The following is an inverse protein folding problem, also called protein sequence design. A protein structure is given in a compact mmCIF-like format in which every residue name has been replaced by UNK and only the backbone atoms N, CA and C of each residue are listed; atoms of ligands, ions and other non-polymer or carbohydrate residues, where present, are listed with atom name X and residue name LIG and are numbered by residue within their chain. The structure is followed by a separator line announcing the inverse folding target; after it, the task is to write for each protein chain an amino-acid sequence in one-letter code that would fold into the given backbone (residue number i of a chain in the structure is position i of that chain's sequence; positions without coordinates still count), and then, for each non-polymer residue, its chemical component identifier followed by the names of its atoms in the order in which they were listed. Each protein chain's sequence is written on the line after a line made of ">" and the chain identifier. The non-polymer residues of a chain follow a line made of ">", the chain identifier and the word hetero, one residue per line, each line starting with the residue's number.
data_IF_081921905191
#
_entry.id   IF_081921905191
#
_cell.length_a   1.000
_cell.length_b   1.000
_cell.length_c   1.000
_cell.angle_alpha   90.00
_cell.angle_beta   90.00
_cell.angle_gamma   90.00
#
_symmetry.space_group_name_H-M   'P 1'
#
loop_
_entity.id
_entity.type
_entity.pdbx_description
1 polymer ?
#
# COMPACT_ATOMS: atom_id res chain seq x y z
N UNK A 1 -28.73 -9.09 -0.18
CA UNK A 1 -27.70 -7.89 -1.32
C UNK A 1 -26.72 -9.03 -1.94
N UNK A 2 -26.59 -8.21 -3.23
CA UNK A 2 -25.45 -9.06 -4.47
C UNK A 2 -24.48 -9.06 -4.06
N UNK A 3 -23.54 -9.88 -4.05
CA UNK A 3 -22.04 -10.02 -3.65
C UNK A 3 -21.32 -8.60 -4.44
N UNK A 4 -21.79 -7.94 -5.71
CA UNK A 4 -21.54 -6.53 -6.25
C UNK A 4 -22.15 -5.80 -5.43
N UNK A 5 -22.75 -5.84 -4.91
CA UNK A 5 -23.14 -4.43 -4.25
C UNK A 5 -22.16 -4.35 -2.42
N UNK A 6 -21.97 -5.67 -1.51
CA UNK A 6 -21.02 -5.33 -0.67
C UNK A 6 -19.77 -5.20 -1.12
N UNK A 7 -19.32 -5.80 -2.59
CA UNK A 7 -17.88 -5.24 -2.88
C UNK A 7 -17.72 -3.69 -3.78
N UNK A 8 -18.92 -3.16 -3.58
CA UNK A 8 -18.84 -1.50 -4.02
C UNK A 8 -18.87 -0.93 -2.82
N UNK A 9 -19.70 -1.38 -1.72
CA UNK A 9 -19.78 -0.64 -0.13
C UNK A 9 -17.94 -0.57 0.65
N UNK A 10 -17.28 -2.30 0.47
CA UNK A 10 -16.29 -1.97 0.58
C UNK A 10 -15.36 -1.33 0.25
N UNK A 11 -15.03 -1.34 -1.40
CA UNK A 11 -14.41 -0.41 -2.09
C UNK A 11 -14.61 1.17 -1.88
N UNK A 12 -15.76 1.60 -1.83
CA UNK A 12 -16.23 2.72 -1.20
C UNK A 12 -15.18 3.57 0.13
N UNK A 13 -15.32 2.81 0.72
CA UNK A 13 -15.16 2.52 2.21
C UNK A 13 -13.35 2.93 2.33
N UNK A 14 -12.80 2.16 1.22
CA UNK A 14 -11.16 2.46 1.25
C UNK A 14 -10.77 3.53 0.62
N UNK A 15 -12.17 4.36 -0.44
CA UNK A 15 -11.28 5.56 -1.09
C UNK A 15 -11.02 6.70 0.08
N UNK A 16 -11.49 7.03 1.07
CA UNK A 16 -10.99 8.13 1.60
C UNK A 16 -9.82 7.80 2.46
N UNK A 17 -9.48 6.76 2.59
CA UNK A 17 -7.88 6.38 3.00
C UNK A 17 -7.07 6.40 2.12
N UNK A 18 -7.04 5.45 1.16
CA UNK A 18 -6.09 5.61 -0.08
C UNK A 18 -5.85 6.66 -0.77
N UNK A 19 -6.68 7.82 -0.73
CA UNK A 19 -6.72 8.92 -0.99
C UNK A 19 -5.56 9.86 -0.02
N UNK A 20 -6.13 9.79 1.16
CA UNK A 20 -4.79 10.47 2.04
C UNK A 20 -3.24 9.77 2.25
N UNK A 21 -3.55 8.50 1.72
CA UNK A 21 -2.44 7.67 1.86
C UNK A 21 -1.75 7.60 0.47
N UNK A 22 -2.16 8.14 -0.81
CA UNK A 22 -1.76 8.89 -1.91
C UNK A 22 -1.29 10.15 -1.89
N UNK A 23 -1.82 10.82 -0.73
CA UNK A 23 -1.07 12.11 -0.88
C UNK A 23 0.22 12.56 0.12
N UNK A 24 0.06 11.05 0.81
CA UNK A 24 1.35 11.41 1.75
C UNK A 24 2.35 10.83 1.14
N UNK A 25 2.04 9.22 0.35
CA UNK A 25 3.36 9.12 -0.71
C UNK A 25 3.75 9.38 -1.64
N UNK A 26 3.13 10.63 -2.17
CA UNK A 26 4.07 11.23 -3.39
C UNK A 26 5.16 12.39 -2.02
N UNK A 27 5.13 12.82 -0.78
CA UNK A 27 6.52 13.27 -0.29
C UNK A 27 7.17 12.32 -0.21
N UNK A 28 7.00 10.81 0.36
CA UNK A 28 8.22 9.68 0.35
C UNK A 28 8.74 9.96 -0.50
N UNK A 29 8.31 9.87 -1.98
CA UNK A 29 8.71 9.52 -3.42
C UNK A 29 9.48 10.65 -3.98
N UNK A 30 8.83 11.76 -3.77
CA UNK A 30 9.71 13.10 -3.94
C UNK A 30 11.56 13.21 -2.83
N UNK A 31 11.37 12.58 -2.25
CA UNK A 31 12.40 12.24 -1.34
C UNK A 31 13.52 11.56 -0.97
N UNK A 32 12.86 10.23 -1.77
CA UNK A 32 13.72 9.01 -2.10
C UNK A 32 14.04 8.73 -3.78
N UNK A 33 13.30 9.66 -4.27
CA UNK A 33 13.83 9.59 -5.81
C UNK A 33 15.23 10.89 -5.78
N UNK A 34 15.85 10.11 -6.90
CA UNK A 34 16.80 10.53 -7.55
C UNK A 34 16.59 12.40 -8.02
N UNK A 35 17.38 13.34 -8.17
CA UNK A 35 17.06 14.70 -7.78
C UNK A 35 16.60 14.78 -9.89
N UNK A 36 17.46 14.23 -10.65
CA UNK A 36 16.93 14.65 -12.33
C UNK A 36 15.53 13.92 -12.10
N UNK A 37 14.83 13.19 -11.89
CA UNK A 37 13.52 11.73 -11.42
C UNK A 37 12.68 13.16 -10.45
N UNK A 38 12.68 13.70 -10.29
CA UNK A 38 12.13 14.78 -9.10
C UNK A 38 11.71 15.90 -9.94
N UNK A 39 13.22 16.74 -10.58
CA UNK A 39 12.77 17.60 -11.44
C UNK A 39 12.02 17.71 -12.95
N UNK A 40 12.16 16.38 -13.48
CA UNK A 40 11.34 16.15 -14.14
C UNK A 40 9.96 16.20 -14.09
N UNK A 41 9.88 15.30 -13.10
CA UNK A 41 8.09 15.87 -12.39
C UNK A 41 7.56 16.72 -11.89
N UNK A 42 8.43 17.20 -11.26
CA UNK A 42 7.87 18.86 -11.31
C UNK A 42 7.91 19.73 -12.76
N UNK A 43 8.91 19.32 -13.92
CA UNK A 43 8.27 20.13 -14.90
C UNK A 43 6.97 19.90 -15.62
N UNK A 44 7.22 18.70 -15.52
CA UNK A 44 5.40 18.04 -16.00
C UNK A 44 4.06 18.42 -15.21
N UNK A 45 4.46 18.91 -13.78
CA UNK A 45 3.51 19.33 -13.07
C UNK A 45 4.10 20.42 -11.81
N UNK A 46 4.20 21.80 -12.12
CA UNK A 46 5.06 22.45 -11.58
C UNK A 46 4.53 22.96 -9.99
N UNK A 47 2.94 22.11 -9.60
CA UNK A 47 2.19 22.74 -8.76
C UNK A 47 1.96 21.03 -7.68
N UNK A 48 2.87 21.67 -6.61
CA UNK A 48 3.56 20.14 -5.55
C UNK A 48 1.81 20.05 -5.14
N UNK A 49 1.01 21.21 -5.10
CA UNK A 49 -0.59 20.23 -4.52
C UNK A 49 -2.22 19.50 -5.45
N UNK A 50 -1.05 20.10 -6.64
CA UNK A 50 -1.83 19.59 -7.92
C UNK A 50 -1.29 17.65 -7.88
N UNK A 51 0.36 18.18 -8.22
CA UNK A 51 1.04 16.76 -8.05
C UNK A 51 0.42 15.33 -6.68
N UNK A 52 0.34 16.05 -5.68
CA UNK A 52 -0.58 15.24 -4.34
C UNK A 52 -2.10 15.27 -4.75
N UNK A 53 -2.22 15.90 -5.06
CA UNK A 53 -3.86 15.34 -5.36
C UNK A 53 -4.32 14.25 -6.45
N UNK A 54 -2.92 14.46 -7.72
CA UNK A 54 -3.34 13.00 -8.62
C UNK A 54 -2.68 12.09 -7.84
N UNK A 55 -1.71 12.05 -6.95
CA UNK A 55 -1.61 10.88 -6.58
C UNK A 55 -2.25 10.37 -5.72
N UNK A 56 -3.38 11.18 -5.16
CA UNK A 56 -4.18 10.66 -4.02
C UNK A 56 -5.29 9.94 -4.90
N UNK A 57 -5.91 10.65 -5.88
CA UNK A 57 -6.64 10.36 -6.95
C UNK A 57 -6.36 8.47 -7.34
N UNK A 58 -5.18 8.69 -7.64
CA UNK A 58 -4.93 7.51 -8.28
C UNK A 58 -4.84 6.42 -7.25
N UNK A 59 -4.21 6.49 -5.97
CA UNK A 59 -4.16 5.41 -5.32
C UNK A 59 -5.44 5.35 -4.93
N UNK A 60 -6.56 6.35 -5.01
CA UNK A 60 -7.93 5.77 -4.35
C UNK A 60 -8.32 5.04 -5.56
N UNK A 61 -8.19 5.47 -6.48
CA UNK A 61 -8.96 4.58 -8.12
C UNK A 61 -7.88 3.09 -8.02
N UNK A 62 -7.00 2.96 -7.92
CA UNK A 62 -6.59 1.83 -7.59
C UNK A 62 -6.73 0.70 -6.61
N UNK A 63 -6.99 1.14 -5.49
CA UNK A 63 -7.56 0.76 -3.90
C UNK A 63 -9.01 0.31 -4.72
N UNK A 64 -9.80 1.09 -5.13
CA UNK A 64 -11.44 0.88 -5.77
C UNK A 64 -11.02 -0.07 -6.60
N UNK A 65 -11.12 -0.23 -7.87
CA UNK A 65 -10.90 -0.90 -8.68
C UNK A 65 -10.51 -2.24 -8.24
N UNK A 66 -9.29 -2.46 -7.69
CA UNK A 66 -8.66 -3.77 -6.67
C UNK A 66 -9.42 -4.15 -6.14
N UNK A 67 -10.14 -3.33 -4.93
CA UNK A 67 -10.88 -3.84 -3.92
C UNK A 67 -12.50 -4.14 -4.82
N UNK A 68 -13.21 -3.93 -5.12
CA UNK A 68 -14.24 -4.70 -6.14
C UNK A 68 -14.03 -5.40 -6.60
N UNK A 69 -12.56 -5.98 -7.42
CA UNK A 69 -12.62 -6.96 -8.55
C UNK A 69 -11.88 -8.20 -6.93
N UNK A 70 -11.29 -8.24 -6.18
CA UNK A 70 -10.69 -8.51 -5.27
C UNK A 70 -11.88 -9.31 -3.97
N UNK A 71 -12.63 -8.66 -3.84
CA UNK A 71 -13.71 -8.90 -3.07
C UNK A 71 -14.45 -10.16 -3.89
N UNK A 72 -14.90 -9.64 -5.09
CA UNK A 72 -15.72 -10.25 -5.85
C UNK A 72 -14.83 -11.69 -6.10
N UNK A 73 -13.49 -11.40 -6.07
CA UNK A 73 -12.93 -12.98 -5.96
C UNK A 73 -12.75 -13.89 -5.14
N UNK A 74 -12.54 -13.15 -4.01
CA UNK A 74 -12.44 -13.49 -2.60
C UNK A 74 -13.52 -14.30 -2.18
N UNK A 75 -14.62 -13.71 -2.41
CA UNK A 75 -16.26 -14.86 -2.11
C UNK A 75 -16.64 -15.53 -2.74
N UNK A 76 -15.86 -15.57 -4.69
CA UNK A 76 -15.94 -16.50 -5.74
C UNK A 76 -15.37 -17.79 -5.17
N UNK A 77 -14.11 -17.74 -4.55
CA UNK A 77 -13.07 -18.68 -4.08
C UNK A 77 -13.09 -19.43 -2.70
N UNK A 78 -14.20 -18.82 -2.10
CA UNK A 78 -14.61 -18.99 -0.95
C UNK A 78 -13.73 -18.43 0.23
N UNK A 79 -12.63 -17.66 0.13
CA UNK A 79 -12.10 -16.92 1.32
C UNK A 79 -12.07 -15.78 1.76
N UNK A 80 -13.41 -15.53 1.39
CA UNK A 80 -13.98 -14.47 2.28
C UNK A 80 -14.64 -14.39 3.17
N UNK A 81 -13.80 -13.87 4.66
CA UNK A 81 -14.41 -14.61 6.18
C UNK A 81 -14.89 -12.76 6.59
N UNK A 82 -16.02 -13.03 7.25
CA UNK A 82 -16.35 -11.97 8.31
C UNK A 82 -15.14 -11.79 8.86
N UNK A 83 -14.81 -10.05 9.20
CA UNK A 83 -13.84 -9.84 10.05
C UNK A 83 -14.76 -10.34 11.55
N UNK A 84 -13.93 -10.85 12.52
CA UNK A 84 -13.36 -11.10 13.76
C UNK A 84 -12.34 -10.85 14.42
N UNK A 85 -12.84 -9.89 15.42
CA UNK A 85 -11.75 -9.06 16.80
C UNK A 85 -11.64 -10.75 16.91
N UNK A 86 -10.77 -11.11 17.47
CA UNK A 86 -9.92 -11.99 18.55
C UNK A 86 -8.76 -11.15 18.79
N UNK A 87 -8.84 -10.90 20.48
CA UNK A 87 -7.49 -10.36 20.78
C UNK A 87 -6.03 -11.25 20.67
N UNK A 88 -6.38 -12.86 20.82
CA UNK A 88 -5.16 -13.31 20.43
C UNK A 88 -4.22 -13.45 18.95
N UNK A 89 -5.00 -13.52 18.30
CA UNK A 89 -4.89 -13.30 16.78
C UNK A 89 -3.88 -12.02 16.43
N UNK A 90 -4.91 -10.96 17.17
CA UNK A 90 -4.30 -9.33 17.08
C UNK A 90 -2.54 -9.24 17.84
N UNK A 91 -3.08 -9.97 18.54
CA UNK A 91 -1.24 -10.03 19.87
C UNK A 91 -0.41 -10.67 18.64
N UNK A 92 -0.89 -11.84 17.96
CA UNK A 92 0.19 -12.27 17.52
C UNK A 92 0.75 -12.11 16.16
N UNK A 93 -0.50 -11.24 15.78
CA UNK A 93 -0.06 -10.91 14.37
C UNK A 93 1.01 -9.60 14.62
N UNK A 94 0.38 -8.50 15.62
CA UNK A 94 1.54 -7.84 15.81
C UNK A 94 3.15 -8.06 16.45
N UNK A 95 3.16 -8.90 17.46
CA UNK A 95 4.37 -9.70 17.94
C UNK A 95 5.23 -10.56 16.27
N UNK A 96 4.66 -10.93 15.51
CA UNK A 96 4.91 -11.17 13.90
C UNK A 96 5.57 -9.93 13.30
N UNK A 97 4.56 -9.20 13.23
CA UNK A 97 4.93 -7.90 12.34
C UNK A 97 6.19 -7.05 13.14
N UNK A 98 6.25 -7.32 14.60
CA UNK A 98 7.56 -6.14 15.18
C UNK A 98 8.43 -6.96 14.95
N UNK A 99 8.70 -8.16 14.38
CA UNK A 99 9.65 -9.13 14.60
C UNK A 99 10.37 -9.49 13.35
N UNK A 100 8.96 -8.99 12.18
CA UNK A 100 9.54 -8.70 10.82
C UNK A 100 10.17 -7.58 10.63
N UNK A 101 9.66 -6.48 11.08
CA UNK A 101 9.90 -5.19 11.19
C UNK A 101 11.53 -5.04 11.64
N UNK A 102 11.86 -5.63 13.07
CA UNK A 102 13.62 -6.02 13.37
C UNK A 102 14.15 -6.37 11.69
N UNK A 103 13.51 -7.78 11.51
CA UNK A 103 14.40 -8.31 10.71
C UNK A 103 14.59 -7.46 9.49
N UNK A 104 13.28 -6.56 9.07
CA UNK A 104 14.01 -5.79 7.67
C UNK A 104 14.53 -4.42 7.98
N UNK A 105 14.88 -4.25 9.58
CA UNK A 105 15.88 -3.02 9.76
C UNK A 105 17.11 -3.75 9.79
N UNK A 106 17.32 -5.08 9.84
CA UNK A 106 18.59 -4.97 9.87
C UNK A 106 19.05 -5.31 8.48
N UNK A 107 18.55 -5.13 7.34
CA UNK A 107 19.28 -5.24 5.61
C UNK A 107 19.68 -3.41 5.90
N UNK A 108 19.32 -2.42 6.53
CA UNK A 108 20.40 -1.15 6.54
C UNK A 108 21.49 -1.42 7.66
N UNK A 109 21.34 -2.45 8.54
CA UNK A 109 22.89 -2.54 9.09
C UNK A 109 23.41 -3.79 8.44
N UNK A 110 23.67 -4.70 7.72
CA UNK A 110 24.33 -5.29 6.91
C UNK A 110 24.49 -5.12 5.80
N UNK A 111 23.66 -4.31 4.84
CA UNK A 111 23.81 -4.24 3.56
C UNK A 111 23.81 -2.08 2.93
N UNK A 112 24.00 -1.60 4.23
CA UNK A 112 24.19 0.14 4.29
C UNK A 112 25.87 0.24 4.23
N UNK A 113 26.34 -0.46 4.71
CA UNK A 113 27.71 -0.49 4.52
C UNK A 113 28.09 -0.86 3.22
N UNK A 114 27.48 -2.10 3.00
CA UNK A 114 27.65 -2.03 1.03
C UNK A 114 27.31 -1.64 0.11
N UNK A 115 26.50 -0.99 0.23
CA UNK A 115 25.77 -0.43 -1.12
C UNK A 115 25.03 1.02 -0.06
N UNK A 116 25.92 2.19 -0.89
CA UNK A 116 25.84 3.75 -0.88
C UNK A 116 24.51 3.96 -0.84
N UNK A 117 23.98 3.45 -1.97
CA UNK A 117 22.71 3.58 -2.10
C UNK A 117 21.09 3.29 -0.86
N UNK A 118 21.60 2.65 -0.17
CA UNK A 118 20.83 1.37 0.83
C UNK A 118 20.93 2.89 2.16
N UNK A 119 22.10 3.56 2.21
CA UNK A 119 21.78 4.65 3.25
C UNK A 119 21.58 5.83 2.87
N UNK A 120 21.78 6.45 1.97
CA UNK A 120 20.63 7.53 1.23
C UNK A 120 18.94 7.17 1.22
N UNK A 121 18.75 6.21 1.01
CA UNK A 121 17.03 5.92 0.92
C UNK A 121 16.81 5.49 2.18
N UNK A 122 17.55 4.92 3.60
CA UNK A 122 17.08 5.01 4.85
C UNK A 122 17.38 7.00 5.30
N UNK A 123 18.09 7.51 5.06
CA UNK A 123 17.92 8.78 5.71
C UNK A 123 17.04 9.83 4.85
N UNK A 124 16.59 9.53 3.39
CA UNK A 124 15.59 10.29 3.47
C UNK A 124 14.26 9.89 3.72
N UNK A 125 14.17 8.46 4.11
CA UNK A 125 12.94 7.77 4.48
C UNK A 125 12.08 7.93 6.14
N UNK A 126 12.83 8.99 6.56
CA UNK A 126 12.89 9.28 8.39
C UNK A 126 12.24 10.48 8.60
N UNK A 127 11.51 11.28 7.14
CA UNK A 127 10.85 12.37 7.53
C UNK A 127 9.35 11.91 8.30
N UNK A 128 8.71 12.57 8.74
CA UNK A 128 7.18 12.09 9.12
C UNK A 128 6.46 12.05 8.16
N UNK A 129 6.17 12.75 7.55
CA UNK A 129 5.40 12.38 6.36
C UNK A 129 5.96 10.95 5.35
N UNK A 130 6.74 10.97 5.04
CA UNK A 130 7.77 9.84 4.64
C UNK A 130 6.68 8.39 5.18
N UNK A 131 7.44 8.29 6.85
CA UNK A 131 6.61 7.39 7.38
C UNK A 131 5.50 7.03 7.57
N UNK A 132 4.32 8.30 7.69
CA UNK A 132 2.78 7.99 7.47
C UNK A 132 2.52 7.84 5.94
N UNK A 133 2.93 8.34 4.88
CA UNK A 133 2.84 7.74 3.71
C UNK A 133 3.03 6.43 3.44
N UNK A 134 4.22 5.48 3.99
CA UNK A 134 4.83 4.52 3.83
C UNK A 134 3.67 3.46 4.37
N UNK A 135 3.58 4.13 5.65
CA UNK A 135 2.78 2.87 6.49
C UNK A 135 1.37 2.72 6.01
N UNK A 136 0.84 4.01 5.50
CA UNK A 136 -0.96 4.29 5.00
C UNK A 136 -0.88 3.72 3.40
N UNK A 137 0.12 3.66 2.46
CA UNK A 137 0.01 3.19 0.93
C UNK A 137 0.47 1.79 0.98
N UNK A 138 1.70 1.46 2.06
CA UNK A 138 1.56 0.03 1.84
C UNK A 138 1.08 -0.67 2.67
N UNK A 139 0.43 -0.45 3.88
CA UNK A 139 -0.69 -1.40 4.96
C UNK A 139 -1.85 -1.24 4.39
N UNK A 140 -2.13 -0.31 3.48
CA UNK A 140 -3.86 -0.40 2.85
C UNK A 140 -3.86 -0.07 1.61
N UNK A 141 -3.03 0.12 0.80
CA UNK A 141 -3.40 0.11 -0.46
C UNK A 141 -2.66 -1.31 -1.49
N UNK A 142 -1.44 -0.87 -0.94
CA UNK A 142 -0.74 -2.32 -1.61
C UNK A 142 -1.44 -3.52 -0.94
N UNK A 143 -1.50 -3.34 0.31
CA UNK A 143 -2.41 -4.87 0.45
C UNK A 143 -3.50 -5.72 -0.42
N UNK A 144 -4.38 -4.31 -0.80
CA UNK A 144 -5.60 -4.25 -1.19
C UNK A 144 -5.45 -4.65 -2.54
N UNK A 145 -3.98 -4.26 -3.59
CA UNK A 145 -3.74 -4.44 -4.62
C UNK A 145 -3.46 -6.12 -4.68
N UNK A 146 -1.80 -6.34 -4.03
CA UNK A 146 -1.28 -7.93 -4.10
C UNK A 146 -1.59 -8.84 -3.24
N UNK A 147 -2.40 -8.43 -2.36
CA UNK A 147 -2.92 -9.56 -1.46
C UNK A 147 -4.49 -9.87 -1.47
N UNK A 148 -5.39 -8.53 -1.61
CA UNK A 148 -6.71 -8.96 -2.08
C UNK A 148 -6.90 -9.02 -3.73
N UNK A 149 -6.57 -8.45 -4.21
CA UNK A 149 -6.62 -8.22 -6.12
C UNK A 149 -5.32 -9.74 -6.44
N UNK A 150 -4.33 -9.56 -6.42
CA UNK A 150 -3.41 -10.13 -7.36
C UNK A 150 -3.78 -11.82 -6.55
N UNK A 151 -3.05 -11.93 -5.29
CA UNK A 151 -3.49 -13.29 -5.06
C UNK A 151 -4.81 -14.11 -5.01
N UNK A 152 -5.78 -13.15 -5.14
CA UNK A 152 -7.34 -13.81 -5.43
C UNK A 152 -7.37 -13.79 -7.10
N UNK A 153 -7.16 -13.01 -7.90
CA UNK A 153 -6.63 -13.50 -8.95
C UNK A 153 -5.87 -14.80 -9.06
N UNK A 154 -4.89 -14.98 -8.54
CA UNK A 154 -3.91 -16.23 -8.84
C UNK A 154 -4.78 -17.73 -8.24
N UNK A 155 -5.22 -17.65 -7.05
CA UNK A 155 -5.95 -18.44 -6.56
C UNK A 155 -7.12 -18.83 -7.85
N UNK A 156 -7.85 -17.55 -8.25
CA UNK A 156 -8.89 -18.30 -8.93
C UNK A 156 -8.42 -18.57 -10.38
N UNK A 157 -7.63 -18.39 -10.50
CA UNK A 157 -6.84 -18.83 -12.08
C UNK A 157 -6.75 -20.60 -12.03
N UNK A 158 -5.77 -20.58 -11.00
CA UNK A 158 -5.33 -21.91 -10.35
C UNK A 158 -6.66 -22.89 -9.86
N UNK A 159 -7.76 -22.43 -10.15
CA UNK A 159 -8.94 -23.55 -9.50
C UNK A 159 -9.77 -23.52 -11.10
N UNK A 160 -9.96 -22.23 -12.16
CA UNK A 160 -10.19 -23.03 -13.20
C UNK A 160 -9.94 -24.02 -14.16
N UNK A 161 -11.13 -24.88 -14.44
CA UNK A 161 -11.11 -26.08 -15.13
C UNK A 161 -10.05 -25.90 -16.52
#
# INVERSE_FOLDING_TARGET
>A
MSVFKKALRFASSLLPVSFVAGVFVIFYQLNTLPEDMVAEALTEMPNMTVLALVSGAQAAAYAFVCGIFGYVLAVKVGLWKSFEFNKKHALTTLIISVLGGIVFSLDHWIFGSLIDGIQEANAASLNAAGVIGSVLYGGMVEEVMLRLFFMMFSAACAIAP
#
